data_IF_223104386726
#
_entry.id   IF_223104386726
#
_cell.length_a   1.000
_cell.length_b   1.000
_cell.length_c   1.000
_cell.angle_alpha   90.00
_cell.angle_beta   90.00
_cell.angle_gamma   90.00
#
_symmetry.space_group_name_H-M   'P 1'
#
loop_
_entity.id
_entity.type
_entity.pdbx_description
1 polymer ?
#
# COMPACT_ATOMS: atom_id res chain seq x y z
N UNK A 1 19.56 28.28 12.39
CA UNK A 1 20.30 27.49 12.89
C UNK A 1 21.29 27.14 11.96
N UNK A 2 22.58 27.23 11.67
CA UNK A 2 24.02 26.72 10.94
C UNK A 2 24.23 25.70 11.65
N UNK A 3 24.22 24.15 11.41
CA UNK A 3 24.84 23.22 11.74
C UNK A 3 26.29 23.16 11.55
N UNK A 4 27.17 22.85 12.89
CA UNK A 4 28.57 23.21 12.92
C UNK A 4 29.05 21.39 12.01
N UNK A 5 30.46 22.08 11.59
CA UNK A 5 30.55 20.40 10.69
C UNK A 5 30.99 19.10 12.17
N UNK A 6 30.94 19.34 12.89
CA UNK A 6 30.83 18.14 13.63
C UNK A 6 29.53 17.25 14.06
N UNK A 7 28.49 18.48 14.01
CA UNK A 7 27.39 18.02 13.95
C UNK A 7 27.12 17.47 12.70
N UNK A 8 27.56 17.98 11.65
CA UNK A 8 27.32 17.33 10.17
C UNK A 8 27.84 15.83 10.21
N UNK A 9 28.71 15.71 10.96
CA UNK A 9 29.61 14.63 10.47
C UNK A 9 29.00 13.56 12.12
N UNK A 10 28.48 13.98 12.67
CA UNK A 10 27.52 12.92 13.60
C UNK A 10 26.56 12.81 12.80
N UNK A 11 25.48 13.52 12.31
CA UNK A 11 24.45 13.59 11.40
C UNK A 11 25.00 12.18 10.48
N UNK A 12 25.65 12.62 9.15
CA UNK A 12 25.95 11.49 8.50
C UNK A 12 26.01 10.10 9.29
N UNK A 13 27.04 10.24 10.17
CA UNK A 13 27.12 8.70 10.67
C UNK A 13 25.69 7.83 11.19
N UNK A 14 24.85 9.23 11.05
CA UNK A 14 23.30 8.22 12.40
C UNK A 14 22.40 7.42 10.93
N UNK A 15 22.70 8.81 9.93
CA UNK A 15 22.00 8.50 7.92
C UNK A 15 22.11 6.98 7.64
N UNK A 16 24.08 6.47 7.80
CA UNK A 16 24.42 5.10 6.85
C UNK A 16 25.18 6.01 5.56
N UNK A 17 25.45 5.34 5.01
CA UNK A 17 26.33 6.14 4.23
C UNK A 17 25.51 5.32 2.90
N UNK A 18 24.87 4.31 3.07
CA UNK A 18 24.43 3.42 1.98
C UNK A 18 23.13 4.56 1.33
N UNK A 19 22.19 5.05 2.73
CA UNK A 19 21.39 5.93 2.59
C UNK A 19 21.69 7.02 1.90
N UNK A 20 23.00 7.74 2.47
CA UNK A 20 23.32 9.28 2.27
C UNK A 20 24.04 9.05 0.86
N UNK A 21 24.56 7.92 0.66
CA UNK A 21 25.58 8.05 -0.68
C UNK A 21 25.03 8.64 -1.74
N UNK A 22 24.13 7.86 -2.38
CA UNK A 22 23.36 8.24 -3.81
C UNK A 22 22.72 10.09 -3.79
N UNK A 23 22.50 10.69 -2.30
CA UNK A 23 22.51 11.65 -2.29
C UNK A 23 23.98 12.89 -2.40
N UNK A 24 25.11 12.07 -1.42
CA UNK A 24 26.17 12.74 -1.72
C UNK A 24 26.97 12.71 -2.91
N UNK A 25 26.51 11.91 -4.06
CA UNK A 25 27.37 11.42 -4.86
C UNK A 25 26.66 12.89 -5.92
N UNK A 26 25.23 13.44 -6.09
CA UNK A 26 24.52 14.46 -6.49
C UNK A 26 24.74 15.97 -6.23
N UNK A 27 24.60 15.54 -5.04
CA UNK A 27 25.32 16.97 -3.36
C UNK A 27 26.24 17.82 -3.55
N UNK A 28 27.46 16.50 -4.06
CA UNK A 28 29.20 16.98 -3.75
C UNK A 28 29.31 17.14 -2.25
N UNK A 29 28.83 17.36 -1.37
CA UNK A 29 28.63 17.93 0.33
C UNK A 29 28.02 17.41 1.22
N UNK A 30 28.34 17.15 2.22
CA UNK A 30 27.58 16.37 3.11
C UNK A 30 26.16 16.96 3.81
N UNK A 31 26.04 18.64 3.68
CA UNK A 31 24.90 19.93 4.37
C UNK A 31 23.82 19.41 3.25
N UNK A 32 24.03 19.36 1.79
CA UNK A 32 22.73 19.48 0.48
C UNK A 32 22.44 18.34 0.92
N UNK A 33 23.07 16.81 0.72
CA UNK A 33 23.07 15.82 0.73
C UNK A 33 21.42 15.61 1.94
N UNK A 34 22.13 16.09 2.91
CA UNK A 34 21.30 15.72 4.17
C UNK A 34 19.88 16.48 3.84
N UNK A 35 19.90 17.56 3.57
CA UNK A 35 19.25 18.26 2.69
C UNK A 35 18.10 18.16 1.91
N UNK A 36 18.36 16.85 0.98
CA UNK A 36 17.97 16.43 0.05
C UNK A 36 16.68 15.00 0.50
N UNK A 37 17.96 14.80 1.29
CA UNK A 37 17.07 13.14 2.05
C UNK A 37 16.25 13.92 2.95
N UNK A 38 16.22 14.30 3.94
CA UNK A 38 15.35 15.35 4.11
C UNK A 38 14.03 15.57 3.70
N UNK A 39 14.50 16.24 2.79
CA UNK A 39 13.31 16.61 1.49
C UNK A 39 12.25 15.78 1.11
N UNK A 40 13.36 14.35 0.77
CA UNK A 40 12.83 13.37 -0.11
C UNK A 40 11.89 12.88 0.85
N UNK A 41 12.22 12.11 2.13
CA UNK A 41 11.49 11.98 2.98
C UNK A 41 10.38 12.93 3.62
N UNK A 42 10.05 13.76 3.33
CA UNK A 42 9.16 14.65 3.71
C UNK A 42 7.79 14.43 2.48
N UNK A 43 8.50 14.21 1.83
CA UNK A 43 7.57 13.95 0.08
C UNK A 43 6.80 12.38 0.38
N UNK A 44 7.84 11.81 1.10
CA UNK A 44 7.35 10.35 1.46
C UNK A 44 6.06 10.14 2.41
N UNK A 45 6.81 11.26 3.47
CA UNK A 45 5.69 11.07 4.34
C UNK A 45 4.29 11.59 3.68
N UNK A 46 3.97 12.50 3.56
CA UNK A 46 2.81 13.03 2.16
C UNK A 46 2.30 12.01 2.02
N UNK A 47 3.25 11.94 0.66
CA UNK A 47 2.89 10.61 -0.27
C UNK A 47 2.14 9.44 0.55
N UNK A 48 2.49 9.18 1.43
CA UNK A 48 1.54 7.68 2.35
C UNK A 48 0.86 8.28 3.13
N UNK A 49 0.24 9.09 3.50
CA UNK A 49 -0.92 9.80 3.93
C UNK A 49 -1.75 9.96 2.66
N UNK A 50 -1.48 10.48 1.56
CA UNK A 50 -2.43 10.76 0.61
C UNK A 50 -2.62 8.58 -0.25
N UNK A 51 -1.80 8.34 -0.16
CA UNK A 51 -1.88 6.69 -0.91
C UNK A 51 -2.94 6.11 0.12
N UNK A 52 -2.59 6.39 1.64
CA UNK A 52 -3.55 5.64 2.57
C UNK A 52 -4.94 5.64 1.84
N UNK A 53 -5.64 7.25 1.93
CA UNK A 53 -6.65 7.43 1.57
C UNK A 53 -7.55 7.32 -0.39
N UNK A 54 -6.10 7.24 -0.83
CA UNK A 54 -6.76 6.67 -2.04
C UNK A 54 -7.42 4.86 -1.68
N UNK A 55 -6.29 4.32 -0.95
CA UNK A 55 -6.31 3.03 -0.88
C UNK A 55 -7.49 2.37 0.02
N UNK A 56 -7.77 3.18 0.37
CA UNK A 56 -9.33 3.62 1.60
C UNK A 56 -10.60 3.07 0.51
N UNK A 57 -10.23 4.43 -0.20
CA UNK A 57 -11.54 4.85 -1.54
C UNK A 57 -11.82 3.51 -2.43
N UNK A 58 -10.52 2.88 -2.76
CA UNK A 58 -10.09 2.33 -3.87
C UNK A 58 -11.05 0.85 -3.33
N UNK A 59 -10.28 -0.06 -2.11
CA UNK A 59 -11.03 -0.87 -1.53
C UNK A 59 -12.58 -0.80 -1.49
N UNK A 60 -12.86 0.27 -0.61
CA UNK A 60 -14.54 0.40 0.13
C UNK A 60 -14.85 0.62 -1.53
N UNK A 61 -14.68 0.85 -2.42
CA UNK A 61 -15.56 1.02 -3.95
C UNK A 61 -15.48 -0.07 -4.41
N UNK A 62 -14.38 -1.14 -4.21
CA UNK A 62 -14.29 -2.27 -4.78
C UNK A 62 -15.24 -3.59 -3.96
N UNK A 63 -14.91 -3.41 -2.31
CA UNK A 63 -16.24 -4.14 -1.91
C UNK A 63 -17.42 -4.22 -2.29
N UNK A 64 -18.35 -2.71 -2.04
CA UNK A 64 -19.28 -2.66 -2.40
C UNK A 64 -19.78 -2.68 -3.64
N UNK A 65 -18.88 -2.61 -4.72
CA UNK A 65 -19.24 -3.52 -6.27
C UNK A 65 -19.43 -4.96 -6.08
N UNK A 66 -17.99 -5.70 -5.46
CA UNK A 66 -18.27 -7.09 -5.49
C UNK A 66 -19.21 -7.47 -4.11
N UNK A 67 -19.94 -6.80 -3.52
CA UNK A 67 -20.78 -7.44 -2.50
C UNK A 67 -21.97 -7.35 -3.12
N UNK A 68 -22.27 -6.40 -4.13
CA UNK A 68 -23.48 -6.09 -4.83
C UNK A 68 -23.66 -7.72 -6.13
N UNK A 69 -22.33 -7.59 -7.08
CA UNK A 69 -22.46 -8.11 -7.76
C UNK A 69 -22.34 -9.34 -7.41
N UNK A 70 -22.36 -10.42 -6.16
CA UNK A 70 -21.89 -11.68 -5.98
C UNK A 70 -23.33 -11.78 -4.86
N UNK A 71 -23.78 -10.52 -4.65
CA UNK A 71 -25.34 -10.50 -3.45
C UNK A 71 -25.07 -11.16 -2.42
N UNK A 72 -23.54 -10.98 -1.77
CA UNK A 72 -23.61 -11.65 0.17
C UNK A 72 -22.69 -10.30 0.09
N UNK A 73 -22.45 -10.26 1.27
CA UNK A 73 -21.59 -9.68 1.75
C UNK A 73 -20.25 -10.53 2.86
N UNK A 74 -20.21 -11.72 2.45
CA UNK A 74 -19.43 -13.04 2.78
C UNK A 74 -18.88 -13.17 1.39
N UNK A 75 -18.54 -12.55 0.55
CA UNK A 75 -17.97 -12.78 -0.67
C UNK A 75 -16.26 -13.17 -1.06
N UNK A 76 -15.41 -12.40 0.59
CA UNK A 76 -14.17 -12.79 0.28
C UNK A 76 -13.94 -14.26 1.13
N UNK A 77 -15.04 -14.72 2.02
CA UNK A 77 -14.75 -15.89 2.54
C UNK A 77 -15.40 -17.13 1.88
N UNK A 78 -16.66 -16.99 1.29
CA UNK A 78 -17.00 -17.75 0.58
C UNK A 78 -17.71 -17.20 -1.00
N UNK A 79 -17.11 -16.93 -1.91
CA UNK A 79 -17.67 -16.11 -3.00
C UNK A 79 -18.57 -17.33 -3.54
N UNK A 80 -19.95 -16.88 -4.52
CA UNK A 80 -20.89 -17.83 -5.35
C UNK A 80 -20.07 -18.20 -6.20
N UNK A 81 -20.63 -19.34 -6.62
CA UNK A 81 -20.08 -20.03 -7.79
C UNK A 81 -19.98 -19.53 -9.08
N UNK A 82 -19.93 -19.06 -10.15
CA UNK A 82 -18.40 -20.11 -10.52
C UNK A 82 -17.00 -19.69 -10.23
N UNK A 83 -17.56 -18.74 -9.29
CA UNK A 83 -15.92 -17.84 -8.93
C UNK A 83 -15.21 -18.53 -7.82
N UNK A 84 -14.32 -18.50 -8.09
CA UNK A 84 -13.63 -19.07 -6.97
C UNK A 84 -11.55 -18.43 -6.95
N UNK A 85 -11.59 -18.16 -5.46
CA UNK A 85 -9.91 -17.63 -5.40
C UNK A 85 -9.25 -18.50 -5.89
N UNK A 86 -7.64 -17.69 -6.37
CA UNK A 86 -6.37 -18.67 -6.35
C UNK A 86 -6.11 -18.78 -5.24
N UNK A 87 -4.68 -19.58 -5.13
CA UNK A 87 -4.17 -20.06 -4.28
C UNK A 87 -3.68 -18.87 -3.59
N UNK A 88 -2.94 -18.51 -4.34
CA UNK A 88 -2.29 -17.11 -3.56
C UNK A 88 -3.52 -15.80 -2.96
N UNK A 89 -3.91 -15.78 -3.59
CA UNK A 89 -5.73 -15.27 -2.63
C UNK A 89 -5.90 -15.60 -1.32
N UNK A 90 -6.40 -17.11 -1.86
CA UNK A 90 -6.48 -17.64 -0.52
C UNK A 90 -6.01 -17.90 0.67
N UNK A 91 -4.59 -17.63 0.00
CA UNK A 91 -3.20 -17.47 1.21
C UNK A 91 -3.82 -16.11 1.86
N UNK A 92 -3.66 -15.28 1.20
CA UNK A 92 -3.69 -13.76 1.63
C UNK A 92 -5.24 -13.74 2.59
N UNK A 93 -5.89 -14.30 2.39
CA UNK A 93 -7.49 -14.08 2.50
C UNK A 93 -7.72 -14.77 3.99
N UNK A 94 -6.62 -16.12 3.86
CA UNK A 94 -6.38 -16.45 5.87
C UNK A 94 -5.60 -16.05 6.59
N UNK A 95 -4.26 -15.30 5.78
CA UNK A 95 -3.09 -14.17 6.37
C UNK A 95 -3.95 -13.30 7.28
N UNK A 96 -5.12 -12.77 6.18
CA UNK A 96 -5.68 -11.40 7.12
C UNK A 96 -6.90 -11.96 8.04
N UNK A 97 -7.46 -13.19 7.85
CA UNK A 97 -8.71 -13.77 8.79
C UNK A 97 -7.64 -13.50 9.93
N UNK A 98 -6.24 -14.44 10.65
CA UNK A 98 -6.04 -15.02 11.85
C UNK A 98 -4.99 -13.36 12.22
N UNK A 99 -4.77 -12.67 11.19
CA UNK A 99 -4.72 -11.15 11.96
C UNK A 99 -5.78 -10.37 12.43
N UNK A 100 -6.82 -10.01 11.92
CA UNK A 100 -8.36 -10.04 12.47
C UNK A 100 -8.10 -10.71 13.56
N UNK A 101 -8.47 -11.91 13.69
CA UNK A 101 -8.80 -13.00 14.87
C UNK A 101 -7.59 -12.56 16.15
N UNK A 102 -6.03 -12.26 15.96
CA UNK A 102 -5.30 -11.84 16.93
C UNK A 102 -5.68 -10.57 17.49
N UNK A 103 -6.01 -9.77 16.37
CA UNK A 103 -6.07 -8.53 16.20
C UNK A 103 -7.33 -8.16 17.86
N UNK A 104 -8.17 -8.92 17.53
CA UNK A 104 -9.56 -9.18 18.17
C UNK A 104 -9.35 -9.76 19.78
N UNK A 105 -8.08 -10.82 19.40
CA UNK A 105 -7.89 -11.42 20.40
C UNK A 105 -7.23 -10.56 22.16
N UNK A 106 -6.17 -10.11 21.10
CA UNK A 106 -5.39 -9.00 22.15
C UNK A 106 -6.12 -7.68 23.12
N UNK A 107 -7.51 -7.45 22.30
CA UNK A 107 -8.16 -6.68 22.88
C UNK A 107 -9.01 -7.22 24.39
N UNK A 108 -8.83 -8.66 24.21
CA UNK A 108 -9.89 -9.48 25.40
C UNK A 108 -9.44 -9.09 26.81
N UNK A 109 -10.08 -9.66 27.74
CA UNK A 109 -9.51 -9.45 28.77
C UNK A 109 -9.64 -11.46 29.09
N UNK A 110 -9.10 -11.29 30.74
CA UNK A 110 -8.73 -12.97 30.82
C UNK A 110 -10.38 -13.35 31.47
N UNK A 111 -11.32 -12.80 31.55
CA UNK A 111 -12.89 -13.39 31.63
C UNK A 111 -13.14 -13.64 30.37
N UNK A 112 -13.31 -12.78 29.37
CA UNK A 112 -13.99 -13.17 28.16
C UNK A 112 -12.78 -14.67 27.79
N UNK A 113 -11.72 -14.59 27.83
CA UNK A 113 -10.47 -15.65 26.96
C UNK A 113 -11.12 -16.95 28.26
N UNK A 114 -11.42 -17.20 29.12
CA UNK A 114 -11.87 -18.04 30.22
C UNK A 114 -13.34 -18.64 29.13
N UNK A 115 -13.91 -17.74 29.11
CA UNK A 115 -15.28 -18.16 28.62
C UNK A 115 -15.28 -18.69 27.17
N UNK A 116 -14.39 -18.84 25.89
CA UNK A 116 -13.89 -19.77 25.35
C UNK A 116 -13.18 -20.57 25.45
N UNK A 117 -12.30 -20.67 26.58
CA UNK A 117 -12.04 -21.91 26.38
C UNK A 117 -13.25 -23.05 27.33
N UNK A 118 -14.15 -21.97 27.88
CA UNK A 118 -15.14 -22.64 28.88
C UNK A 118 -16.04 -23.86 27.19
N UNK A 119 -16.00 -22.91 26.38
CA UNK A 119 -17.12 -23.73 25.04
C UNK A 119 -16.08 -24.35 24.15
N UNK A 120 -14.64 -24.24 23.94
CA UNK A 120 -13.66 -25.03 23.56
C UNK A 120 -13.24 -25.98 23.70
N UNK A 121 -13.03 -26.05 24.86
CA UNK A 121 -12.95 -27.22 26.00
C UNK A 121 -13.87 -27.89 27.28
N UNK A 122 -14.65 -28.39 26.40
CA UNK A 122 -15.93 -29.37 27.67
C UNK A 122 -15.15 -29.58 28.74
N UNK A 123 -14.24 -30.59 29.11
CA UNK A 123 -13.84 -31.54 29.92
C UNK A 123 -12.07 -30.65 30.42
N UNK A 124 -12.20 -29.15 30.66
CA UNK A 124 -11.37 -28.56 30.65
C UNK A 124 -10.16 -28.49 29.74
N UNK A 125 -9.56 -27.35 30.00
CA UNK A 125 -7.60 -27.27 29.35
C UNK A 125 -7.27 -28.54 29.00
N UNK A 126 -6.86 -29.42 27.95
CA UNK A 126 -5.83 -30.40 28.00
C UNK A 126 -4.19 -30.53 28.75
N UNK A 127 -4.23 -31.51 29.40
CA UNK A 127 -2.55 -30.69 30.37
C UNK A 127 -1.46 -31.30 29.27
N UNK A 128 -0.41 -30.19 28.87
CA UNK A 128 0.39 -30.20 28.21
C UNK A 128 0.26 -29.07 27.11
N UNK A 129 -0.86 -28.75 26.79
CA UNK A 129 -1.44 -27.91 26.01
C UNK A 129 -0.17 -26.69 26.12
N UNK A 130 0.83 -26.42 25.04
CA UNK A 130 1.88 -24.86 25.26
C UNK A 130 1.09 -23.50 25.20
N UNK A 131 0.99 -22.55 25.79
CA UNK A 131 0.39 -21.33 25.93
C UNK A 131 0.27 -21.03 24.81
N UNK A 132 1.33 -21.20 23.66
CA UNK A 132 1.22 -20.21 21.99
C UNK A 132 0.32 -21.52 21.57
N UNK A 133 0.28 -22.32 21.39
CA UNK A 133 -0.72 -23.44 20.78
C UNK A 133 -2.84 -23.15 21.28
N UNK A 134 -2.80 -22.70 22.54
CA UNK A 134 -3.68 -22.44 23.52
C UNK A 134 -4.33 -21.42 23.00
N UNK A 135 -3.07 -20.06 22.79
CA UNK A 135 -3.61 -18.93 22.18
C UNK A 135 -4.05 -18.79 21.13
N UNK A 136 -3.75 -19.63 19.78
CA UNK A 136 -3.42 -20.02 19.03
C UNK A 136 -4.93 -20.80 18.76
N UNK A 137 -5.23 -21.35 19.13
CA UNK A 137 -6.96 -22.56 19.32
C UNK A 137 -8.02 -21.13 19.69
N UNK A 138 -7.95 -20.46 20.81
CA UNK A 138 -8.78 -19.53 21.16
C UNK A 138 -8.81 -18.40 20.09
N UNK A 139 -7.84 -17.76 19.64
CA UNK A 139 -7.73 -16.79 18.31
C UNK A 139 -8.86 -17.24 16.99
N UNK A 140 -8.49 -18.71 16.91
CA UNK A 140 -8.75 -19.48 15.46
C UNK A 140 -10.37 -19.65 16.20
N UNK A 141 -11.07 -19.84 17.15
CA UNK A 141 -12.42 -19.84 17.34
C UNK A 141 -13.47 -18.36 17.25
N UNK A 142 -12.36 -17.33 16.93
CA UNK A 142 -13.70 -15.95 17.36
C UNK A 142 -13.48 -15.97 15.81
N UNK A 143 -14.97 -15.65 15.66
CA UNK A 143 -15.74 -14.76 14.51
C UNK A 143 -15.29 -13.80 14.22
N UNK A 144 -14.78 -13.15 13.59
CA UNK A 144 -14.81 -11.31 13.19
C UNK A 144 -15.17 -11.22 12.10
N UNK A 145 -16.05 -9.55 11.75
CA UNK A 145 -16.51 -9.21 10.82
C UNK A 145 -15.68 -9.11 9.57
N UNK A 146 -16.19 -9.14 7.98
CA UNK A 146 -15.64 -9.07 7.06
C UNK A 146 -15.14 -7.71 6.78
N UNK A 147 -15.65 -7.04 7.66
CA UNK A 147 -14.56 -5.16 7.48
C UNK A 147 -13.93 -5.25 8.02
N UNK A 148 -13.47 -6.05 9.38
CA UNK A 148 -12.24 -6.32 10.00
C UNK A 148 -11.05 -6.90 9.33
N UNK A 149 -11.69 -8.10 8.36
CA UNK A 149 -10.53 -8.57 7.45
C UNK A 149 -10.23 -8.25 6.19
N UNK A 150 -11.65 -7.42 6.11
CA UNK A 150 -10.75 -6.10 4.10
C UNK A 150 -10.31 -5.06 5.07
N UNK A 151 -10.19 -5.08 6.16
CA UNK A 151 -9.12 -4.09 6.55
C UNK A 151 -7.45 -4.72 7.01
N UNK A 152 -6.77 -5.47 7.19
CA UNK A 152 -5.85 -6.60 7.48
C UNK A 152 -5.39 -6.59 6.00
N UNK A 153 -5.87 -6.74 5.00
CA UNK A 153 -5.96 -6.59 3.29
C UNK A 153 -4.78 -5.95 2.98
N UNK A 154 -3.18 -5.69 2.52
CA UNK A 154 -3.12 -4.62 2.03
C UNK A 154 -3.14 -4.29 0.55
N UNK A 155 -2.59 -2.79 0.08
CA UNK A 155 -2.65 -2.41 -0.92
C UNK A 155 -2.47 -3.97 -2.49
N UNK A 156 -1.28 -4.36 -1.91
CA UNK A 156 -1.15 -6.08 -3.28
C UNK A 156 -2.77 -6.23 -3.27
N UNK A 157 -2.95 -6.99 -2.29
CA UNK A 157 -4.34 -7.64 -2.49
C UNK A 157 -5.44 -6.67 -3.56
N UNK A 158 -5.77 -5.72 -3.23
CA UNK A 158 -6.64 -4.75 -4.18
C UNK A 158 -5.74 -4.44 -5.63
N UNK A 159 -4.86 -4.15 -5.59
CA UNK A 159 -4.18 -4.08 -7.22
C UNK A 159 -3.88 -5.49 -7.97
N UNK A 160 -4.01 -6.72 -6.93
CA UNK A 160 -4.20 -7.65 -7.18
C UNK A 160 -5.34 -8.31 -8.44
N UNK A 161 -6.20 -7.76 -7.86
CA UNK A 161 -7.47 -7.99 -8.43
C UNK A 161 -7.97 -7.61 -9.83
N UNK A 162 -7.11 -6.31 -10.91
CA UNK A 162 -6.85 -5.86 -11.70
C UNK A 162 -5.79 -6.47 -12.51
N UNK A 163 -5.09 -7.56 -12.59
CA UNK A 163 -4.18 -8.54 -13.15
C UNK A 163 -4.99 -9.26 -14.29
N UNK A 164 -4.22 -9.68 -14.81
CA UNK A 164 -4.74 -10.10 -16.43
C UNK A 164 -5.36 -11.14 -16.25
N UNK A 165 -4.88 -12.08 -15.22
CA UNK A 165 -5.83 -13.38 -14.27
C UNK A 165 -6.94 -13.57 -13.71
N UNK A 166 -7.66 -12.13 -13.70
CA UNK A 166 -9.02 -11.70 -12.79
C UNK A 166 -9.79 -10.77 -14.42
N UNK A 167 -8.98 -10.63 -15.27
CA UNK A 167 -9.99 -10.63 -16.60
C UNK A 167 -11.04 -10.96 -16.49
N UNK A 168 -11.22 -11.97 -17.19
CA UNK A 168 -12.90 -12.86 -17.08
C UNK A 168 -13.61 -12.79 -15.93
N UNK A 169 -12.79 -13.51 -14.92
CA UNK A 169 -13.47 -13.71 -13.35
C UNK A 169 -14.41 -12.54 -12.69
N UNK A 170 -13.55 -11.36 -13.03
CA UNK A 170 -13.87 -9.89 -12.50
C UNK A 170 -14.13 -8.88 -12.70
N UNK A 171 -13.18 -8.47 -13.80
CA UNK A 171 -13.05 -6.99 -14.64
C UNK A 171 -13.90 -6.65 -15.63
N UNK A 172 -14.05 -7.75 -16.03
CA UNK A 172 -15.33 -7.68 -17.12
C UNK A 172 -16.88 -7.86 -16.49
N UNK A 173 -16.94 -8.72 -15.58
CA UNK A 173 -18.01 -9.06 -14.81
C UNK A 173 -18.36 -8.00 -13.89
N UNK A 174 -17.50 -7.51 -13.28
CA UNK A 174 -17.80 -6.21 -11.86
C UNK A 174 -16.84 -5.15 -11.46
N UNK A 175 -15.44 -5.58 -11.68
CA UNK A 175 -14.08 -4.40 -11.80
C UNK A 175 -14.29 -3.22 -12.25
N UNK A 176 -14.79 -3.29 -13.62
CA UNK A 176 -15.06 -2.47 -14.70
C UNK A 176 -16.03 -1.37 -14.36
N UNK A 177 -16.69 -1.40 -13.50
CA UNK A 177 -17.93 -0.30 -13.16
C UNK A 177 -17.18 0.45 -11.64
N UNK A 178 -16.40 0.03 -11.09
CA UNK A 178 -15.32 0.68 -10.30
C UNK A 178 -14.47 2.08 -11.24
N UNK A 179 -14.26 1.67 -12.17
CA UNK A 179 -13.53 2.47 -13.20
C UNK A 179 -14.82 2.70 -14.30
N UNK A 180 -16.38 3.48 -14.49
CA UNK A 180 -17.21 3.81 -15.18
C UNK A 180 -16.76 3.76 -16.47
N UNK A 181 -15.57 4.23 -16.88
CA UNK A 181 -15.24 5.24 -17.95
C UNK A 181 -14.97 3.82 -18.98
N UNK A 182 -15.33 4.39 -20.33
CA UNK A 182 -15.41 2.80 -21.28
C UNK A 182 -14.22 2.94 -22.30
N UNK A 183 -13.58 4.59 -21.75
CA UNK A 183 -12.37 4.30 -22.53
C UNK A 183 -11.19 3.23 -22.33
N UNK A 184 -11.23 3.16 -20.66
CA UNK A 184 -10.27 2.46 -19.86
C UNK A 184 -10.52 0.92 -20.44
N UNK A 185 -8.72 0.89 -20.21
CA UNK A 185 -8.62 -0.57 -20.39
C UNK A 185 -8.31 -0.91 -18.88
N UNK A 186 -8.41 -2.70 -18.65
CA UNK A 186 -8.12 -2.95 -17.18
C UNK A 186 -6.38 -2.34 -17.31
N UNK A 187 -5.94 -3.12 -17.88
CA UNK A 187 -4.46 -3.31 -18.14
C UNK A 187 -4.21 -1.64 -17.88
N UNK A 188 -4.49 -0.45 -18.01
CA UNK A 188 -4.39 1.01 -18.07
C UNK A 188 -4.54 1.28 -16.39
N UNK A 189 -5.91 0.83 -15.77
CA UNK A 189 -5.82 0.88 -14.65
C UNK A 189 -4.47 0.46 -13.33
N UNK A 190 -4.03 -1.32 -14.27
CA UNK A 190 -3.48 -2.08 -13.70
C UNK A 190 -2.20 -1.32 -13.54
N UNK A 191 -1.68 -1.08 -14.27
CA UNK A 191 -0.32 -0.36 -14.56
C UNK A 191 0.04 1.18 -13.25
N UNK A 192 -1.19 1.76 -12.99
CA UNK A 192 -1.21 3.13 -12.21
C UNK A 192 -0.77 2.30 -10.80
N UNK A 193 -1.80 1.59 -10.24
CA UNK A 193 -2.03 0.87 -9.48
C UNK A 193 -0.59 -0.04 -8.97
N UNK A 194 -0.08 -0.32 -10.03
CA UNK A 194 1.56 -1.04 -9.84
C UNK A 194 2.40 -0.04 -9.57
N UNK A 195 2.03 1.62 -10.05
CA UNK A 195 3.05 2.53 -9.81
C UNK A 195 2.96 2.76 -7.98
N UNK A 196 1.81 3.14 -7.65
CA UNK A 196 1.00 3.63 -6.92
C UNK A 196 1.80 2.30 -5.39
N UNK A 197 1.74 1.14 -5.84
CA UNK A 197 1.85 -0.35 -5.15
C UNK A 197 3.74 0.10 -4.86
N UNK A 198 4.07 0.01 -5.85
CA UNK A 198 5.68 -0.02 -5.98
C UNK A 198 6.14 1.21 -5.11
N UNK A 199 6.08 2.38 -4.94
CA UNK A 199 6.47 3.50 -4.18
C UNK A 199 5.92 3.34 -2.77
N UNK A 200 4.95 3.04 -2.78
CA UNK A 200 4.23 3.14 -0.95
C UNK A 200 5.31 1.73 -0.34
N UNK A 201 5.66 0.57 -1.68
CA UNK A 201 6.60 0.12 -1.02
C UNK A 201 7.78 0.27 -0.51
N UNK A 202 8.26 1.04 -1.37
CA UNK A 202 9.59 1.40 -1.36
C UNK A 202 9.96 2.27 -0.46
N UNK A 203 8.52 3.62 0.22
CA UNK A 203 8.65 4.16 0.81
C UNK A 203 8.50 3.40 2.40
N UNK A 204 7.65 1.78 2.25
CA UNK A 204 8.06 1.19 4.00
C UNK A 204 8.97 0.35 4.40
N UNK A 205 10.29 0.26 3.10
CA UNK A 205 11.15 0.07 3.42
C UNK A 205 12.65 1.01 3.75
N UNK A 206 12.00 2.33 3.65
CA UNK A 206 13.06 3.72 4.30
C UNK A 206 13.60 3.70 3.02
N UNK A 207 13.26 3.67 1.73
CA UNK A 207 13.86 3.86 0.35
C UNK A 207 13.45 5.70 -0.21
N UNK A 208 13.95 5.98 -0.88
CA UNK A 208 14.16 7.29 -1.19
C UNK A 208 13.06 7.28 -2.41
N UNK A 209 12.27 8.12 -2.71
CA UNK A 209 11.36 8.43 -3.97
C UNK A 209 11.30 9.61 -4.36
N UNK A 210 11.84 10.22 -5.79
CA UNK A 210 12.62 11.21 -6.48
C UNK A 210 12.13 10.74 -8.10
N UNK A 211 12.42 12.09 -8.96
CA UNK A 211 12.79 11.75 -10.51
C UNK A 211 11.48 11.40 -10.85
N UNK A 212 11.40 10.33 -11.83
CA UNK A 212 10.28 9.80 -12.29
C UNK A 212 9.42 8.79 -11.77
N UNK A 213 10.01 8.17 -10.90
CA UNK A 213 9.92 7.40 -10.12
C UNK A 213 8.77 8.54 -8.85
N UNK A 214 8.99 9.69 -8.33
CA UNK A 214 8.47 10.04 -7.50
C UNK A 214 6.97 11.13 -9.21
N UNK A 215 7.13 11.20 -10.08
CA UNK A 215 6.40 12.00 -11.40
C UNK A 215 5.59 10.71 -11.47
N UNK A 216 5.42 9.91 -11.76
CA UNK A 216 5.03 8.86 -12.59
C UNK A 216 4.01 8.44 -11.39
N UNK A 217 4.73 8.53 -9.35
CA UNK A 217 3.43 8.54 -8.50
C UNK A 217 2.22 9.07 -8.87
N UNK A 218 2.67 10.39 -8.77
CA UNK A 218 1.98 11.47 -8.52
C UNK A 218 0.76 11.37 -9.84
N UNK A 219 1.03 11.05 -11.21
CA UNK A 219 0.20 10.90 -12.46
C UNK A 219 -0.75 10.06 -12.24
N UNK A 220 -0.20 9.03 -10.72
CA UNK A 220 -1.25 7.56 -10.73
C UNK A 220 -2.34 8.18 -9.95
N UNK A 221 -1.61 8.67 -9.10
CA UNK A 221 -2.69 9.14 -7.81
C UNK A 221 -3.76 9.85 -8.66
N UNK A 222 -3.26 11.23 -8.91
CA UNK A 222 -4.54 11.69 -9.86
C UNK A 222 -5.14 10.86 -10.66
N UNK A 223 -4.67 10.21 -11.49
CA UNK A 223 -5.34 9.07 -12.19
C UNK A 223 -6.69 8.61 -11.53
N UNK A 224 -6.40 8.09 -10.39
CA UNK A 224 -7.23 6.81 -9.28
C UNK A 224 -8.38 8.69 -9.11
N UNK A 225 -7.69 9.45 -8.26
CA UNK A 225 -8.53 10.18 -7.67
C UNK A 225 -9.88 11.09 -8.69
N UNK A 226 -9.32 11.20 -10.29
CA UNK A 226 -10.53 11.59 -11.45
C UNK A 226 -11.16 10.65 -11.58
N UNK A 227 -10.61 9.50 -11.50
CA UNK A 227 -11.61 8.63 -12.47
C UNK A 227 -12.59 7.46 -11.54
N UNK A 228 -12.10 7.51 -10.33
CA UNK A 228 -12.65 6.17 -9.31
C UNK A 228 -14.31 6.91 -9.23
N UNK A 229 -15.26 5.75 -10.12
CA UNK A 229 -16.33 5.44 -9.92
C UNK A 229 -17.04 6.78 -10.67
N UNK A 230 -16.06 7.54 -11.66
CA UNK A 230 -16.22 8.33 -12.93
C UNK A 230 -16.53 7.90 -13.73
N UNK A 231 -17.58 8.01 -14.65
CA UNK A 231 -18.05 7.82 -16.09
C UNK A 231 -16.99 8.64 -17.10
N UNK A 232 -16.10 9.75 -16.46
CA UNK A 232 -14.92 10.74 -17.67
C UNK A 232 -14.07 11.17 -16.15
N UNK A 233 -13.16 11.75 -16.48
CA UNK A 233 -12.28 12.40 -15.65
C UNK A 233 -12.93 13.82 -15.00
N UNK A 234 -12.72 13.34 -13.66
CA UNK A 234 -13.41 14.90 -12.73
C UNK A 234 -12.41 15.54 -11.99
N UNK A 235 -11.73 16.57 -12.16
CA UNK A 235 -10.74 17.14 -10.44
C UNK A 235 -11.83 17.79 -9.26
N UNK A 236 -12.93 17.56 -9.46
CA UNK A 236 -13.89 17.97 -8.63
C UNK A 236 -14.29 16.28 -7.89
N UNK A 237 -14.13 15.37 -7.70
CA UNK A 237 -14.13 13.83 -7.21
C UNK A 237 -14.93 14.47 -5.48
N UNK A 238 -15.51 13.36 -4.77
CA UNK A 238 -15.33 13.66 -3.49
C UNK A 238 -13.92 13.22 -3.23
N UNK A 239 -13.33 12.40 -3.55
CA UNK A 239 -12.24 11.87 -3.08
C UNK A 239 -11.12 13.05 -3.63
N UNK A 240 -11.29 13.86 -4.37
CA UNK A 240 -10.50 15.22 -5.06
C UNK A 240 -10.36 15.93 -3.77
N UNK A 241 -11.92 16.35 -3.59
CA UNK A 241 -12.04 17.36 -2.11
C UNK A 241 -11.70 16.95 -1.05
N UNK A 242 -11.63 15.56 -0.61
CA UNK A 242 -11.34 14.65 0.33
C UNK A 242 -9.75 15.29 0.77
N UNK A 243 -8.94 15.01 -0.45
CA UNK A 243 -7.31 15.78 -0.65
C UNK A 243 -7.01 16.65 -0.97
N UNK A 244 -7.60 17.43 -1.19
CA UNK A 244 -7.28 19.12 -1.51
C UNK A 244 -6.10 19.50 -0.86
N UNK A 245 -6.18 19.55 0.15
CA UNK A 245 -4.96 20.13 1.00
C UNK A 245 -4.02 18.95 1.04
N UNK A 246 -3.67 17.80 1.56
CA UNK A 246 -2.52 17.01 1.15
C UNK A 246 -1.91 16.87 -0.31
N UNK A 247 -3.13 17.13 -1.38
CA UNK A 247 -2.49 17.27 -2.82
C UNK A 247 -1.79 18.40 -2.53
N UNK A 248 -2.26 19.21 -2.63
CA UNK A 248 -1.44 20.72 -2.76
C UNK A 248 0.11 21.15 -1.87
N UNK A 249 0.16 20.12 -0.57
CA UNK A 249 1.38 19.89 0.08
C UNK A 249 2.08 19.04 -0.26
N UNK A 250 1.62 17.92 -1.18
CA UNK A 250 2.73 16.95 -1.71
C UNK A 250 2.92 17.47 -3.12
N UNK A 251 2.10 18.31 -3.87
CA UNK A 251 2.62 19.01 -5.36
C UNK A 251 3.80 19.79 -5.02
N UNK A 252 3.43 20.93 -3.99
CA UNK A 252 4.66 21.75 -3.39
C UNK A 252 5.66 21.74 -2.84
N UNK A 253 6.06 20.57 -2.46
CA UNK A 253 7.28 19.59 -1.85
C UNK A 253 7.56 19.10 -3.29
N UNK A 254 6.72 18.33 -3.82
CA UNK A 254 7.64 17.61 -5.30
C UNK A 254 8.32 18.60 -5.70
N UNK A 255 7.23 20.30 -6.07
CA UNK A 255 8.23 20.79 -7.26
C UNK A 255 9.77 21.47 -6.46
N UNK A 256 9.55 21.56 -4.94
CA UNK A 256 10.50 21.93 -4.03
C UNK A 256 11.80 21.01 -4.65
N UNK A 257 11.27 19.53 -4.08
CA UNK A 257 12.37 18.86 -4.37
C UNK A 257 13.11 18.46 -5.68
N UNK A 258 12.44 18.93 -6.84
CA UNK A 258 12.90 18.80 -8.06
C UNK A 258 13.54 20.01 -8.50
N UNK A 259 12.88 21.24 -7.74
CA UNK A 259 14.25 22.49 -7.91
C UNK A 259 15.69 22.47 -6.90
N UNK A 260 15.41 21.74 -5.96
CA UNK A 260 16.71 21.66 -5.21
C UNK A 260 17.26 20.48 -6.07
N UNK A 261 17.06 19.49 -6.50
CA UNK A 261 18.21 18.28 -7.59
C UNK A 261 18.46 19.20 -8.96
N UNK A 262 17.43 20.21 -9.69
CA UNK A 262 18.05 20.83 -10.54
C UNK A 262 19.23 22.06 -10.21
N UNK A 263 19.19 22.30 -9.41
CA UNK A 263 20.05 23.65 -8.65
C UNK A 263 22.09 22.91 -8.11
N UNK A 264 21.29 21.42 -8.01
CA UNK A 264 22.73 21.15 -7.61
C UNK A 264 23.54 19.93 -9.38
N UNK A 265 22.52 20.36 -10.07
CA UNK A 265 23.10 19.37 -11.14
C UNK A 265 23.57 20.48 -12.55
N UNK A 266 24.78 21.78 -12.47
CA UNK A 266 24.63 22.76 -13.47
C UNK A 266 25.32 22.08 -14.76
N UNK A 267 25.85 20.92 -14.70
CA UNK A 267 26.61 19.86 -15.46
C UNK A 267 25.57 18.89 -16.50
N UNK A 268 25.27 19.24 -17.33
CA UNK A 268 24.69 17.56 -18.14
C UNK A 268 23.32 17.81 -18.08
N UNK A 269 22.51 18.33 -19.15
CA UNK A 269 20.85 17.69 -19.35
C UNK A 269 21.09 16.35 -19.47
N UNK A 270 20.78 15.55 -18.84
CA UNK A 270 20.65 14.09 -18.37
C UNK A 270 20.02 13.61 -16.95
N UNK A 271 19.11 13.70 -16.95
CA UNK A 271 18.97 13.30 -14.94
C UNK A 271 19.38 11.73 -15.58
N UNK A 272 19.97 11.24 -14.36
CA UNK A 272 20.43 9.99 -14.36
C UNK A 272 19.32 9.25 -14.69
N UNK A 273 18.87 8.41 -15.54
CA UNK A 273 18.11 7.15 -15.14
C UNK A 273 18.50 6.36 -14.53
N UNK A 274 17.95 6.24 -13.30
CA UNK A 274 18.74 5.72 -11.84
C UNK A 274 19.34 4.06 -12.17
N UNK A 275 20.51 3.91 -12.25
CA UNK A 275 20.88 3.01 -12.27
C UNK A 275 20.20 1.73 -11.61
N UNK A 276 18.53 1.44 -11.74
CA UNK A 276 17.89 0.35 -11.33
C UNK A 276 18.47 -0.57 -12.47
N UNK A 277 19.32 -1.49 -11.79
CA UNK A 277 19.20 -2.92 -12.93
C UNK A 277 17.30 -3.36 -13.24
N UNK A 278 17.50 -3.57 -13.86
CA UNK A 278 16.68 -4.33 -14.46
C UNK A 278 16.76 -5.70 -13.72
N UNK A 279 16.06 -5.80 -12.50
CA UNK A 279 15.70 -7.45 -11.83
C UNK A 279 13.92 -7.26 -12.88
N UNK A 280 14.53 -7.82 -14.17
CA UNK A 280 12.92 -8.07 -15.03
C UNK A 280 13.07 -9.33 -14.75
N UNK A 281 13.61 -10.11 -13.62
CA UNK A 281 13.65 -11.84 -13.22
C UNK A 281 12.09 -11.84 -11.99
N UNK A 282 11.39 -11.81 -12.34
CA UNK A 282 10.09 -12.62 -11.59
C UNK A 282 8.83 -12.98 -12.57
N UNK A 283 8.97 -13.17 -13.33
CA UNK A 283 8.09 -13.72 -14.15
C UNK A 283 8.59 -15.32 -14.38
N UNK A 284 8.77 -16.07 -13.14
CA UNK A 284 8.85 -17.35 -13.28
C UNK A 284 8.04 -18.13 -11.74
N UNK A 285 6.95 -18.42 -12.35
CA UNK A 285 6.62 -19.38 -10.68
C UNK A 285 7.35 -20.17 -10.43
N UNK A 286 7.45 -20.27 -9.09
CA UNK A 286 7.18 -21.93 -8.64
C UNK A 286 6.30 -22.81 -8.45
N UNK A 287 6.05 -23.84 -8.76
CA UNK A 287 5.05 -25.06 -8.90
C UNK A 287 4.40 -24.70 -7.49
#
# INVERSE_FOLDING_TARGET
MELSDDTLAAITLLLSGERLGTFLALAGSPRPAIALHQQTLQVAGTLMCVTAVVEIALRNTICDHLANHFGTTDWLRAPPAPFGWRDQEKTRIGEAIASAQRAAYTKMDTAQKRTIDDRLFRNGVPPGLTHERHAKIRQQSLAVPNGQVIAQLTLYFWKRLFSAEYESPLWRPVLKRVFPDKTLRRADVAVQLERIYQTRNRIAHHEPVYGHRLHDTLEAIAFIVTRLGQYAPCHATPLAQLLVDEWRTLSAQAAGLRASFAAMSPVSSVLPAGHETHDATALANPQ
#
